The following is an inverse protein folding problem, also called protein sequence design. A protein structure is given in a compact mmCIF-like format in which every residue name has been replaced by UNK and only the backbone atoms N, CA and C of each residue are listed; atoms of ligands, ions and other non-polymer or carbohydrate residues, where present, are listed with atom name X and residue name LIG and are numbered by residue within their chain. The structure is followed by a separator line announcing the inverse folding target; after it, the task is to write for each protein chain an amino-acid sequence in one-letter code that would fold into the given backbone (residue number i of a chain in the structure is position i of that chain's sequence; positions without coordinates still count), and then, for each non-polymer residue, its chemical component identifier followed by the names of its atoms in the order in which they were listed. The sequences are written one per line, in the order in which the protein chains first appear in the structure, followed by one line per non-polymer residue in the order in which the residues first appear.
data_IF_489350770293
#
_entry.id   IF_489350770293
#
_cell.length_a   1.000
_cell.length_b   1.000
_cell.length_c   1.000
_cell.angle_alpha   90.00
_cell.angle_beta   90.00
_cell.angle_gamma   90.00
#
_symmetry.space_group_name_H-M   'P 1'
#
loop_
_entity.id
_entity.type
_entity.pdbx_description
1 polymer ?
#
# COMPACT_ATOMS: atom_id res chain seq x y z
N UNK A 1 -20.87 -2.87 33.78
CA UNK A 1 -20.03 -3.66 32.22
C UNK A 1 -19.65 -5.14 32.62
N UNK A 2 -20.71 -6.31 31.77
CA UNK A 2 -20.38 -7.57 32.48
C UNK A 2 -19.32 -8.48 31.51
N UNK A 3 -19.03 -8.14 30.41
CA UNK A 3 -18.41 -8.50 29.64
C UNK A 3 -18.07 -7.67 28.01
N UNK A 4 -17.41 -7.78 27.37
CA UNK A 4 -16.79 -7.51 26.01
C UNK A 4 -16.57 -8.34 25.40
N UNK A 5 -16.58 -8.18 23.94
CA UNK A 5 -16.17 -8.56 22.80
C UNK A 5 -15.92 -7.58 21.24
N UNK A 6 -13.98 -7.97 21.19
CA UNK A 6 -13.59 -9.12 21.50
C UNK A 6 -13.16 -8.98 22.91
N UNK A 7 -12.84 -10.05 23.75
CA UNK A 7 -11.82 -10.28 25.04
C UNK A 7 -10.63 -9.39 25.20
N UNK A 8 -11.13 -8.42 26.70
CA UNK A 8 -9.37 -7.92 26.86
C UNK A 8 -8.29 -9.00 26.18
N UNK A 9 -7.31 -8.65 25.88
CA UNK A 9 -6.17 -9.37 25.80
C UNK A 9 -6.55 -9.98 24.81
N UNK A 10 -7.18 -10.64 23.64
CA UNK A 10 -7.66 -10.73 22.60
C UNK A 10 -6.51 -11.03 21.50
N UNK A 11 -6.24 -11.98 20.59
CA UNK A 11 -4.80 -11.87 19.59
C UNK A 11 -5.73 -12.94 18.02
N UNK A 12 -5.26 -12.79 17.57
CA UNK A 12 -5.88 -12.77 16.70
C UNK A 12 -7.33 -12.88 16.09
N UNK A 13 -7.88 -11.75 16.81
CA UNK A 13 -9.09 -11.15 16.35
C UNK A 13 -9.21 -10.54 14.49
N UNK A 14 -10.05 -11.17 13.68
CA UNK A 14 -10.48 -11.26 12.59
C UNK A 14 -10.62 -9.29 12.24
N UNK A 15 -9.63 -8.94 11.25
CA UNK A 15 -9.96 -8.00 10.80
C UNK A 15 -11.30 -7.21 10.44
N UNK A 16 -12.44 -7.91 10.10
CA UNK A 16 -13.45 -7.24 9.38
C UNK A 16 -14.43 -8.31 10.21
N UNK A 17 -15.86 -8.11 10.42
CA UNK A 17 -17.29 -8.49 10.53
C UNK A 17 -18.12 -8.39 9.32
N UNK A 18 -18.45 -9.88 9.00
CA UNK A 18 -19.78 -9.83 7.58
C UNK A 18 -20.70 -9.60 8.54
N UNK A 19 -21.77 -9.13 8.37
CA UNK A 19 -22.85 -8.84 9.21
C UNK A 19 -24.04 -10.26 8.25
N UNK A 20 -25.26 -10.27 8.76
CA UNK A 20 -26.02 -11.38 7.95
C UNK A 20 -26.41 -10.62 7.06
N UNK A 21 -26.56 -9.54 6.57
CA UNK A 21 -26.89 -8.79 5.25
C UNK A 21 -25.91 -8.76 4.45
N UNK A 22 -24.39 -9.47 4.47
CA UNK A 22 -23.76 -9.55 4.09
C UNK A 22 -23.08 -8.09 3.16
N UNK A 23 -23.00 -7.26 4.79
CA UNK A 23 -22.67 -5.98 5.11
C UNK A 23 -21.06 -6.19 5.73
N UNK A 24 -19.85 -6.02 4.67
CA UNK A 24 -18.50 -5.84 5.82
C UNK A 24 -18.27 -4.96 6.24
N UNK A 25 -18.13 -4.48 7.54
CA UNK A 25 -17.33 -3.74 8.23
C UNK A 25 -15.96 -3.88 8.98
N UNK A 26 -15.05 -3.08 9.55
CA UNK A 26 -14.22 -3.41 10.50
C UNK A 26 -15.19 -4.73 11.51
N UNK A 27 -13.89 -5.06 12.19
CA UNK A 27 -14.26 -5.80 13.57
C UNK A 27 -15.19 -5.59 14.22
N UNK A 28 -16.44 -5.40 14.60
CA UNK A 28 -17.08 -5.19 15.43
C UNK A 28 -17.06 -5.25 16.96
N UNK A 29 -16.89 -4.27 18.02
CA UNK A 29 -16.69 -4.38 19.32
C UNK A 29 -17.81 -4.27 20.21
N UNK A 30 -18.23 -5.06 21.24
CA UNK A 30 -19.29 -4.95 22.14
C UNK A 30 -19.25 -5.28 23.04
N UNK A 31 -19.83 -4.15 24.00
CA UNK A 31 -19.59 -4.12 25.75
C UNK A 31 -20.96 -4.43 26.38
N UNK A 32 -21.52 -5.45 26.84
CA UNK A 32 -22.43 -6.34 27.50
C UNK A 32 -22.56 -5.39 28.83
N UNK A 33 -23.35 -5.13 29.33
CA UNK A 33 -23.90 -4.52 30.81
C UNK A 33 -25.02 -5.77 31.73
N UNK A 34 -24.59 -5.42 33.06
CA UNK A 34 -25.52 -5.99 33.66
C UNK A 34 -26.97 -5.52 34.13
N UNK A 35 -26.99 -4.58 33.48
CA UNK A 35 -28.44 -4.00 33.42
C UNK A 35 -28.80 -3.02 32.33
N UNK A 36 -30.21 -2.92 31.56
CA UNK A 36 -30.44 -2.70 30.35
C UNK A 36 -29.84 -0.88 30.93
N UNK A 37 -29.07 0.01 29.59
CA UNK A 37 -28.28 1.36 29.51
C UNK A 37 -29.54 2.52 28.86
N UNK A 38 -29.62 3.65 28.82
CA UNK A 38 -29.97 4.62 28.60
C UNK A 38 -29.38 4.68 26.66
N UNK A 39 -29.98 4.54 25.88
CA UNK A 39 -29.15 4.66 24.60
C UNK A 39 -28.76 5.85 24.31
N UNK A 40 -28.89 6.69 24.71
CA UNK A 40 -28.94 8.13 24.23
C UNK A 40 -27.48 8.86 25.10
N UNK A 41 -27.09 7.68 25.68
CA UNK A 41 -25.94 8.25 26.54
C UNK A 41 -24.72 7.43 26.00
N UNK A 42 -25.06 6.46 24.83
CA UNK A 42 -23.84 5.75 24.21
C UNK A 42 -23.77 5.87 23.21
N UNK A 43 -22.74 6.61 22.70
CA UNK A 43 -22.58 7.26 20.94
C UNK A 43 -20.87 6.77 21.08
N UNK A 44 -21.06 7.29 20.20
CA UNK A 44 -19.72 7.59 19.21
C UNK A 44 -19.60 8.63 18.60
N UNK A 45 -20.46 9.30 18.19
CA UNK A 45 -20.69 10.70 17.07
C UNK A 45 -18.99 11.48 17.48
N UNK A 46 -18.80 12.20 16.48
CA UNK A 46 -17.84 13.26 16.70
C UNK A 46 -18.42 14.69 17.20
N UNK A 47 -19.76 14.87 16.71
CA UNK A 47 -20.52 16.00 16.90
C UNK A 47 -20.84 16.25 18.13
N UNK A 48 -20.23 16.87 18.83
CA UNK A 48 -20.31 18.03 20.17
C UNK A 48 -20.39 17.19 20.52
N UNK A 49 -20.55 16.00 21.23
CA UNK A 49 -20.93 15.54 22.51
C UNK A 49 -19.66 14.10 22.97
N UNK A 50 -19.60 14.24 24.32
CA UNK A 50 -18.57 13.30 25.45
C UNK A 50 -18.88 12.15 24.54
N UNK A 51 -17.77 11.74 23.47
CA UNK A 51 -17.63 10.10 22.89
C UNK A 51 -17.70 8.95 23.95
N UNK A 52 -18.81 8.42 24.24
CA UNK A 52 -19.07 7.10 25.44
C UNK A 52 -18.39 6.25 25.18
N UNK A 53 -18.55 5.74 23.98
CA UNK A 53 -17.95 4.37 23.29
C UNK A 53 -16.89 4.74 22.26
N UNK A 54 -15.67 4.96 22.72
CA UNK A 54 -14.88 4.65 21.29
C UNK A 54 -13.90 3.47 21.23
N UNK A 55 -13.17 3.29 20.31
CA UNK A 55 -12.21 2.97 19.51
C UNK A 55 -11.11 3.47 19.16
N UNK A 56 -9.77 2.69 20.06
CA UNK A 56 -8.88 3.80 19.30
C UNK A 56 -7.20 2.73 18.84
N UNK A 57 -6.52 3.37 17.79
CA UNK A 57 -5.50 2.54 17.64
C UNK A 57 -4.20 2.71 18.90
N UNK A 58 -3.23 2.34 18.21
CA UNK A 58 -1.91 2.03 19.34
C UNK A 58 -1.54 3.67 19.22
N UNK A 59 -1.89 4.67 17.66
CA UNK A 59 -1.43 5.82 17.91
C UNK A 59 -2.31 6.87 19.19
N UNK A 60 -3.43 6.40 19.28
CA UNK A 60 -4.57 6.82 20.26
C UNK A 60 -5.51 7.28 19.25
N UNK A 61 -4.83 7.13 17.73
CA UNK A 61 -6.35 7.44 17.07
C UNK A 61 -7.52 7.28 16.79
N UNK A 62 -8.47 7.74 17.39
CA UNK A 62 -9.62 7.35 16.68
C UNK A 62 -10.63 6.58 16.04
N UNK A 63 -10.61 5.32 15.48
CA UNK A 63 -11.85 4.77 14.80
C UNK A 63 -12.97 5.48 14.31
N UNK A 64 -13.15 5.60 13.46
CA UNK A 64 -14.69 6.28 12.90
C UNK A 64 -15.36 5.05 12.75
N UNK A 65 -16.94 5.60 13.38
CA UNK A 65 -17.79 4.56 13.82
C UNK A 65 -19.20 4.49 14.33
N UNK A 66 -20.28 4.10 14.26
CA UNK A 66 -21.17 4.06 15.20
C UNK A 66 -21.62 2.97 16.19
N UNK A 67 -22.55 3.24 17.00
CA UNK A 67 -22.81 2.54 17.93
C UNK A 67 -24.19 2.20 18.00
N UNK A 68 -24.60 0.88 18.27
CA UNK A 68 -26.22 0.51 18.09
C UNK A 68 -26.43 -0.25 19.50
N UNK A 69 -27.45 -0.02 19.96
CA UNK A 69 -27.85 -1.35 21.54
C UNK A 69 -29.16 -1.98 20.73
N UNK A 70 -28.16 -3.21 21.32
CA UNK A 70 -29.46 -4.16 21.47
C UNK A 70 -31.31 -4.39 21.49
N UNK A 71 -31.98 -4.44 21.76
CA UNK A 71 -33.53 -4.51 21.69
C UNK A 71 -33.98 -4.12 23.07
N UNK A 72 -32.86 -4.87 24.14
CA UNK A 72 -32.82 -5.17 25.38
C UNK A 72 -31.83 -3.79 25.99
N UNK A 73 -31.65 -3.00 25.15
CA UNK A 73 -30.56 -2.20 25.96
C UNK A 73 -29.00 -2.72 26.66
N UNK A 74 -29.19 -3.97 26.99
CA UNK A 74 -28.04 -4.37 27.44
C UNK A 74 -26.51 -4.50 26.94
N UNK A 75 -26.56 -4.69 25.20
CA UNK A 75 -25.45 -5.16 25.01
C UNK A 75 -25.21 -3.65 23.79
N UNK A 76 -24.05 -2.88 24.08
CA UNK A 76 -23.79 -1.58 22.53
C UNK A 76 -22.85 -2.66 21.51
N UNK A 77 -23.31 -2.18 20.85
CA UNK A 77 -21.97 -2.80 19.66
C UNK A 77 -21.47 -1.51 18.83
N UNK A 78 -20.07 -0.97 18.68
CA UNK A 78 -19.72 -0.42 17.94
C UNK A 78 -19.30 -0.82 16.43
N UNK A 79 -19.55 -0.14 15.51
CA UNK A 79 -19.14 -0.94 14.09
C UNK A 79 -18.32 0.54 13.52
N UNK A 80 -17.16 0.10 13.29
CA UNK A 80 -16.16 0.94 12.79
C UNK A 80 -16.95 0.93 11.37
N UNK A 81 -16.72 2.36 10.48
CA UNK A 81 -17.09 2.38 9.14
C UNK A 81 -16.35 2.38 7.77
N UNK A 82 -14.80 1.65 8.27
CA UNK A 82 -14.16 1.09 7.10
C UNK A 82 -14.65 -0.43 7.19
N UNK A 83 -14.41 -0.68 5.60
CA UNK A 83 -14.59 -2.18 5.36
C UNK A 83 -13.30 -3.65 7.01
N UNK A 84 -12.88 -2.90 7.53
CA UNK A 84 -11.82 -3.68 7.78
C UNK A 84 -10.68 -2.64 8.79
N UNK A 85 -10.37 -3.33 9.71
CA UNK A 85 -9.50 -2.59 10.75
C UNK A 85 -7.78 -3.24 10.57
N UNK A 86 -7.22 -2.47 10.71
CA UNK A 86 -6.04 -2.88 10.23
C UNK A 86 -5.32 -3.67 11.00
N UNK A 87 -4.32 -5.05 10.03
CA UNK A 87 -3.85 -6.29 10.27
C UNK A 87 -3.12 -5.86 11.80
N UNK A 88 -2.77 -7.11 12.49
CA UNK A 88 -1.72 -7.23 13.57
C UNK A 88 -1.24 -6.06 14.39
N UNK A 89 -2.69 -5.35 14.60
CA UNK A 89 -2.55 -3.86 15.15
C UNK A 89 -3.85 -3.95 16.24
N UNK A 90 -3.05 -3.45 17.42
CA UNK A 90 -3.45 -3.23 19.03
C UNK A 90 -4.49 -2.07 18.78
N UNK A 91 -5.82 -2.79 19.52
CA UNK A 91 -7.15 -1.80 19.26
C UNK A 91 -7.39 -1.55 20.81
N UNK A 92 -7.90 -0.10 21.29
CA UNK A 92 -7.90 -0.21 22.88
C UNK A 92 -9.31 0.54 22.76
N UNK A 93 -10.44 -0.37 23.28
CA UNK A 93 -12.16 0.21 23.48
C UNK A 93 -12.47 0.59 24.81
N UNK A 94 -13.14 1.87 25.04
CA UNK A 94 -13.31 2.53 26.08
C UNK A 94 -14.42 2.51 26.21
N UNK A 95 -15.41 2.42 27.05
CA UNK A 95 -16.59 2.73 27.70
C UNK A 95 -16.35 3.80 28.93
N UNK A 96 -16.84 5.44 28.88
CA UNK A 96 -16.78 6.01 30.13
C UNK A 96 -17.50 6.02 30.57
N UNK A 97 -17.71 7.01 32.02
CA UNK A 97 -18.84 7.09 32.72
C UNK A 97 -19.28 8.12 32.54
N UNK A 98 -19.73 8.58 31.41
CA UNK A 98 -20.46 9.12 30.73
C UNK A 98 -21.99 8.24 30.55
N UNK A 99 -21.64 7.27 30.53
CA UNK A 99 -22.46 6.02 30.14
C UNK A 99 -23.43 5.78 31.01
N UNK A 100 -24.96 6.11 31.06
CA UNK A 100 -25.77 5.62 32.06
C UNK A 100 -26.72 4.64 31.99
N UNK A 101 -27.20 4.07 33.14
CA UNK A 101 -28.66 3.19 33.08
C UNK A 101 -29.65 3.43 32.92
N UNK A 102 -30.46 2.67 32.43
CA UNK A 102 -31.63 3.03 32.03
C UNK A 102 -32.52 4.30 33.47
N UNK A 103 -31.99 3.84 34.50
CA UNK A 103 -32.21 4.45 35.98
C UNK A 103 -31.98 5.78 35.70
N UNK A 104 -30.62 5.92 35.07
CA UNK A 104 -29.91 7.57 34.98
C UNK A 104 -28.88 7.31 35.71
N UNK A 105 -28.61 5.99 36.66
CA UNK A 105 -27.27 5.98 37.21
C UNK A 105 -25.74 5.86 35.83
N UNK A 106 -25.27 6.71 35.86
CA UNK A 106 -23.50 6.71 35.59
C UNK A 106 -22.90 5.68 35.85
N UNK A 107 -21.98 5.69 34.94
CA UNK A 107 -21.31 4.11 35.54
C UNK A 107 -19.88 4.50 36.55
N UNK A 108 -19.82 3.80 37.73
CA UNK A 108 -18.87 4.27 38.63
C UNK A 108 -17.66 4.50 37.74
N UNK A 109 -17.04 3.93 37.05
CA UNK A 109 -15.28 4.03 36.42
C UNK A 109 -14.90 3.33 34.91
N UNK A 110 -14.70 4.16 34.12
CA UNK A 110 -14.37 3.64 32.68
C UNK A 110 -14.09 2.41 32.95
N UNK A 111 -14.01 1.81 31.68
CA UNK A 111 -14.24 0.33 31.37
C UNK A 111 -13.45 0.41 29.95
N UNK A 112 -11.94 -0.15 30.02
CA UNK A 112 -10.90 -0.06 28.83
C UNK A 112 -10.59 -1.63 28.80
N UNK A 113 -10.91 -2.15 27.24
CA UNK A 113 -10.20 -3.19 27.37
C UNK A 113 -9.72 -3.17 25.75
N UNK A 114 -8.67 -4.06 25.48
CA UNK A 114 -7.56 -3.80 24.74
C UNK A 114 -7.91 -5.42 23.82
N UNK A 115 -7.82 -5.42 22.35
CA UNK A 115 -7.34 -6.74 21.64
C UNK A 115 -6.25 -6.76 20.17
N UNK A 116 -6.03 -7.62 20.15
CA UNK A 116 -5.05 -7.44 19.16
C UNK A 116 -5.83 -8.12 17.41
N UNK A 117 -5.64 -7.45 16.07
CA UNK A 117 -6.04 -8.02 15.62
C UNK A 117 -5.33 -8.79 14.76
N UNK A 118 -5.98 -10.23 13.84
CA UNK A 118 -5.09 -11.36 13.50
C UNK A 118 -4.23 -10.66 12.13
N UNK A 119 -2.57 -10.97 12.60
CA UNK A 119 -2.26 -10.58 11.05
C UNK A 119 -2.25 -11.39 9.91
N UNK A 120 -2.02 -10.38 8.73
CA UNK A 120 -3.06 -11.28 7.70
C UNK A 120 -2.19 -12.46 7.28
N UNK A 121 -2.74 -13.99 7.28
CA UNK A 121 -1.96 -14.81 6.62
C UNK A 121 -1.62 -14.42 4.97
N UNK A 122 -0.49 -14.16 5.35
CA UNK A 122 -0.10 -13.90 3.46
C UNK A 122 0.46 -15.39 3.20
N UNK A 123 -0.35 -16.11 2.14
CA UNK A 123 0.15 -16.78 1.15
C UNK A 123 1.87 -16.43 1.04
N UNK A 124 2.89 -17.27 1.55
CA UNK A 124 4.14 -16.75 0.76
C UNK A 124 4.47 -16.59 -0.10
N UNK A 125 4.34 -15.11 -0.95
CA UNK A 125 4.73 -14.78 -2.40
C UNK A 125 5.81 -15.54 -2.88
N UNK A 126 5.96 -16.33 -4.05
CA UNK A 126 7.65 -16.20 -4.26
C UNK A 126 7.93 -15.04 -5.40
N UNK A 127 9.19 -14.41 -5.33
CA UNK A 127 9.14 -13.14 -5.77
C UNK A 127 9.44 -13.20 -7.64
N UNK A 128 8.83 -12.59 -8.19
CA UNK A 128 8.59 -11.86 -9.73
C UNK A 128 10.06 -12.49 -10.33
N UNK A 129 9.93 -13.46 -11.18
CA UNK A 129 11.51 -13.07 -11.77
C UNK A 129 11.49 -12.39 -13.32
N UNK A 130 12.63 -11.85 -12.54
CA UNK A 130 13.00 -10.86 -13.91
C UNK A 130 13.68 -10.88 -14.40
N UNK A 131 14.41 -11.84 -14.83
CA UNK A 131 15.45 -12.39 -15.55
C UNK A 131 16.63 -11.18 -15.88
N UNK A 132 16.78 -11.37 -17.01
CA UNK A 132 18.01 -10.18 -17.57
C UNK A 132 17.23 -8.78 -17.40
N UNK A 133 16.24 -8.52 -17.50
CA UNK A 133 15.64 -7.28 -17.34
C UNK A 133 15.92 -6.69 -15.79
N UNK A 134 16.30 -7.73 -14.91
CA UNK A 134 16.43 -7.45 -13.40
C UNK A 134 17.89 -6.71 -13.01
N UNK A 135 18.52 -6.64 -14.45
CA UNK A 135 19.60 -5.83 -14.30
C UNK A 135 19.88 -4.35 -14.59
N UNK A 136 18.85 -4.36 -15.26
CA UNK A 136 18.57 -2.77 -15.47
C UNK A 136 17.54 -1.86 -14.10
N UNK A 137 18.22 -1.09 -14.16
CA UNK A 137 17.30 0.34 -12.91
C UNK A 137 16.11 0.50 -13.54
N UNK A 138 15.99 1.36 -15.46
CA UNK A 138 14.88 1.51 -16.30
C UNK A 138 15.10 0.61 -17.21
N UNK A 139 13.69 0.35 -17.80
CA UNK A 139 14.01 -0.38 -19.00
C UNK A 139 12.48 0.28 -19.58
N UNK A 140 12.66 0.71 -20.84
CA UNK A 140 11.60 0.91 -21.79
C UNK A 140 11.55 -0.06 -23.19
N UNK A 141 9.81 0.60 -23.73
CA UNK A 141 9.99 0.22 -25.00
C UNK A 141 10.18 1.11 -26.30
N UNK A 142 9.46 2.55 -25.66
CA UNK A 142 9.54 3.75 -26.69
C UNK A 142 10.10 4.92 -26.80
N UNK A 143 11.04 4.74 -25.27
CA UNK A 143 11.93 5.66 -24.67
C UNK A 143 12.48 6.77 -23.75
N UNK A 144 12.84 6.67 -23.23
CA UNK A 144 13.09 7.46 -21.66
C UNK A 144 13.36 8.94 -22.02
N UNK A 145 12.40 9.88 -21.49
CA UNK A 145 13.12 10.88 -21.38
C UNK A 145 13.10 12.04 -20.15
N UNK A 146 14.14 12.82 -20.45
CA UNK A 146 14.57 13.57 -19.05
C UNK A 146 14.62 15.35 -19.49
N UNK A 147 13.98 16.17 -18.16
CA UNK A 147 13.82 17.18 -18.43
C UNK A 147 14.75 17.94 -17.10
N UNK A 148 15.44 18.27 -17.32
CA UNK A 148 16.50 18.61 -16.36
C UNK A 148 16.99 17.66 -15.62
N UNK A 149 18.41 17.58 -15.40
CA UNK A 149 19.44 16.33 -15.37
C UNK A 149 18.82 15.49 -13.55
N UNK A 150 18.65 14.06 -13.90
CA UNK A 150 18.50 13.31 -13.26
C UNK A 150 19.91 12.12 -12.77
N UNK A 151 19.61 11.77 -11.48
CA UNK A 151 20.91 10.94 -10.99
C UNK A 151 20.43 9.22 -11.07
N UNK A 152 20.74 8.73 -11.59
CA UNK A 152 20.54 6.81 -11.84
C UNK A 152 21.88 6.06 -11.97
N UNK A 153 21.38 5.42 -10.67
CA UNK A 153 22.43 4.67 -10.21
C UNK A 153 22.09 3.13 -10.75
N UNK A 154 22.36 2.50 -11.32
CA UNK A 154 22.26 1.31 -12.24
C UNK A 154 21.77 1.37 -13.58
N UNK A 155 22.33 0.04 -14.54
CA UNK A 155 21.98 0.23 -15.69
C UNK A 155 20.42 0.78 -16.46
N UNK A 156 20.74 1.39 -17.54
CA UNK A 156 19.01 1.79 -18.47
C UNK A 156 19.36 1.53 -19.95
N UNK A 157 18.04 1.42 -20.17
CA UNK A 157 18.22 0.87 -21.64
C UNK A 157 16.62 0.96 -22.35
N UNK A 158 16.55 0.52 -23.29
CA UNK A 158 15.71 1.01 -24.49
C UNK A 158 15.75 0.07 -25.56
N UNK A 159 14.70 -0.69 -25.86
CA UNK A 159 14.34 -1.83 -27.11
C UNK A 159 12.67 -1.43 -27.22
N UNK A 160 12.38 -1.53 -28.58
CA UNK A 160 12.98 -1.38 -29.74
C UNK A 160 13.80 -0.45 -30.43
N UNK A 161 12.80 0.49 -29.84
CA UNK A 161 12.94 1.84 -30.41
C UNK A 161 14.82 2.11 -30.60
N UNK A 162 14.83 2.97 -31.65
CA UNK A 162 16.13 3.66 -31.55
C UNK A 162 16.76 4.26 -30.60
N UNK A 163 17.95 4.44 -29.78
CA UNK A 163 18.87 5.50 -29.09
C UNK A 163 18.98 6.73 -28.84
N UNK A 164 18.34 7.09 -30.09
CA UNK A 164 17.52 8.83 -30.11
C UNK A 164 16.51 9.11 -29.38
N UNK A 165 16.03 7.92 -29.17
CA UNK A 165 14.79 8.12 -28.15
C UNK A 165 15.39 8.09 -26.63
N UNK A 166 16.67 7.71 -26.14
CA UNK A 166 17.35 7.91 -25.10
C UNK A 166 17.36 9.28 -24.83
N UNK A 167 16.82 9.94 -23.95
CA UNK A 167 17.15 11.24 -23.90
C UNK A 167 17.63 11.93 -22.81
N UNK A 168 18.85 10.88 -22.01
CA UNK A 168 19.85 11.11 -20.85
C UNK A 168 21.34 11.59 -21.29
N UNK A 169 21.85 11.86 -20.35
CA UNK A 169 23.09 12.18 -20.62
C UNK A 169 23.84 11.17 -19.93
N UNK A 170 25.49 10.96 -20.83
CA UNK A 170 26.43 10.43 -19.65
C UNK A 170 26.84 10.45 -18.21
N UNK A 171 26.41 11.67 -17.71
CA UNK A 171 26.60 12.00 -16.39
C UNK A 171 25.53 11.99 -15.37
N UNK A 172 24.03 11.57 -16.17
CA UNK A 172 23.55 11.12 -15.51
C UNK A 172 23.15 9.71 -14.70
N UNK A 173 23.99 9.00 -15.53
CA UNK A 173 23.87 7.32 -15.06
C UNK A 173 25.35 6.87 -14.75
N UNK A 174 25.20 6.36 -13.59
CA UNK A 174 26.38 5.41 -12.85
C UNK A 174 25.94 4.33 -13.10
N UNK A 175 26.42 3.67 -13.58
CA UNK A 175 26.40 3.05 -15.02
C UNK A 175 26.39 2.66 -16.23
N UNK A 176 25.54 1.64 -16.90
CA UNK A 176 25.25 1.33 -18.15
C UNK A 176 24.35 1.96 -18.91
N UNK A 177 24.66 2.87 -20.00
CA UNK A 177 23.78 2.96 -21.17
C UNK A 177 23.46 2.36 -21.81
N UNK A 178 22.45 1.35 -22.21
CA UNK A 178 22.51 0.56 -23.19
C UNK A 178 21.02 1.01 -24.58
N UNK A 179 22.11 0.68 -25.35
CA UNK A 179 20.88 1.09 -26.69
C UNK A 179 21.12 0.27 -28.24
N UNK A 180 20.56 0.21 -29.01
CA UNK A 180 19.66 -0.76 -29.98
C UNK A 180 20.89 -0.55 -31.09
N UNK A 181 21.38 0.74 -31.16
CA UNK A 181 22.54 1.35 -32.37
C UNK A 181 23.03 2.63 -31.90
N UNK A 182 23.24 2.85 -32.70
CA UNK A 182 24.26 3.93 -32.71
C UNK A 182 24.19 5.32 -32.57
N UNK A 183 22.66 5.71 -32.16
CA UNK A 183 22.23 6.90 -32.57
C UNK A 183 22.08 7.47 -30.39
N UNK A 184 22.62 6.36 -30.04
CA UNK A 184 22.66 6.35 -28.40
C UNK A 184 23.41 7.52 -27.51
N UNK A 185 23.53 8.53 -26.34
CA UNK A 185 24.47 9.13 -25.69
C UNK A 185 25.56 8.90 -26.04
N UNK A 186 26.02 9.93 -27.12
CA UNK A 186 27.86 8.94 -26.75
C UNK A 186 28.69 10.36 -25.58
N UNK A 187 29.75 9.48 -25.14
CA UNK A 187 30.26 8.38 -25.47
C UNK A 187 29.79 7.09 -24.92
N UNK A 188 28.90 7.43 -24.01
CA UNK A 188 29.13 5.97 -22.96
C UNK A 188 27.99 5.15 -23.66
N UNK A 189 27.27 5.31 -24.54
CA UNK A 189 26.25 4.39 -24.93
C UNK A 189 26.82 3.01 -25.41
N UNK A 190 26.46 1.71 -24.84
CA UNK A 190 26.48 0.45 -24.98
C UNK A 190 26.00 0.11 -26.41
N UNK A 191 25.99 -0.29 -27.74
CA UNK A 191 25.01 -0.54 -28.12
C UNK A 191 25.50 -2.35 -28.34
N UNK A 192 23.86 -2.94 -27.60
CA UNK A 192 23.84 -4.05 -27.38
C UNK A 192 22.57 -4.59 -27.70
N UNK A 193 21.99 -4.38 -28.46
CA UNK A 193 20.19 -5.06 -29.29
C UNK A 193 20.03 -6.52 -28.60
N UNK A 194 20.89 -7.21 -28.76
CA UNK A 194 20.54 -8.43 -28.50
C UNK A 194 20.17 -8.34 -26.97
N UNK A 195 20.79 -7.98 -26.18
CA UNK A 195 21.07 -7.99 -24.38
C UNK A 195 19.23 -7.20 -24.25
N UNK A 196 19.21 -6.08 -25.20
CA UNK A 196 17.83 -5.25 -24.75
C UNK A 196 16.43 -6.05 -25.35
N UNK A 197 16.67 -7.21 -26.26
CA UNK A 197 15.82 -7.61 -27.10
C UNK A 197 15.43 -8.74 -25.71
N UNK A 198 16.34 -9.49 -24.65
CA UNK A 198 15.91 -10.19 -24.27
C UNK A 198 15.31 -9.76 -22.50
N UNK A 199 16.51 -8.54 -22.43
CA UNK A 199 15.69 -7.74 -20.82
C UNK A 199 14.48 -7.26 -21.03
N UNK A 200 14.23 -6.75 -22.50
CA UNK A 200 13.01 -6.54 -22.95
C UNK A 200 11.49 -7.24 -22.81
N UNK A 201 11.89 -8.49 -23.32
CA UNK A 201 11.18 -10.21 -23.36
C UNK A 201 11.12 -10.52 -21.89
N UNK A 202 12.21 -10.94 -21.10
CA UNK A 202 12.04 -11.09 -19.73
C UNK A 202 10.96 -10.08 -19.00
N UNK A 203 11.11 -8.16 -19.26
CA UNK A 203 10.11 -8.08 -18.66
C UNK A 203 8.66 -7.85 -18.64
N UNK A 204 8.41 -7.85 -20.14
CA UNK A 204 7.26 -8.46 -20.49
C UNK A 204 6.73 -9.78 -19.85
N UNK A 205 7.81 -10.99 -19.51
CA UNK A 205 7.48 -11.78 -19.00
C UNK A 205 6.85 -11.90 -17.64
N UNK A 206 7.97 -10.54 -17.08
CA UNK A 206 7.57 -10.66 -15.19
C UNK A 206 6.34 -9.63 -14.92
N UNK A 207 5.78 -9.01 -16.11
CA UNK A 207 4.82 -8.16 -16.18
C UNK A 207 3.46 -9.71 -16.08
N UNK A 208 3.22 -10.39 -16.76
CA UNK A 208 2.62 -10.97 -17.13
C UNK A 208 2.31 -12.53 -16.15
N UNK A 209 3.57 -12.70 -15.41
CA UNK A 209 4.15 -13.48 -14.05
C UNK A 209 2.99 -12.90 -13.16
N UNK A 210 3.33 -11.57 -12.78
CA UNK A 210 2.59 -10.64 -11.74
C UNK A 210 1.39 -10.56 -12.21
N UNK A 211 0.90 -10.62 -13.36
CA UNK A 211 -0.40 -10.05 -13.90
C UNK A 211 -1.40 -11.59 -13.19
N UNK A 212 -0.82 -12.55 -13.78
CA UNK A 212 -1.46 -13.99 -13.66
C UNK A 212 -1.74 -14.72 -11.81
N UNK A 213 -0.86 -13.91 -10.87
CA UNK A 213 -0.85 -14.67 -9.78
C UNK A 213 -2.19 -14.35 -9.49
N UNK A 214 -2.68 -15.91 -8.68
CA UNK A 214 -4.02 -15.83 -8.46
C UNK A 214 -4.50 -16.03 -7.22
N UNK A 215 -5.64 -15.86 -6.32
CA UNK A 215 -5.92 -16.32 -5.25
C UNK A 215 -5.26 -14.96 -4.29
N UNK A 216 -5.80 -13.70 -4.62
CA UNK A 216 -5.02 -12.61 -3.91
C UNK A 216 -5.70 -12.60 -2.58
N UNK A 217 -4.73 -12.20 -1.36
CA UNK A 217 -4.92 -12.12 0.11
C UNK A 217 -5.71 -10.89 0.41
N UNK A 218 -5.82 -9.90 -0.50
CA UNK A 218 -6.83 -8.43 -0.41
C UNK A 218 -7.05 -8.24 -2.12
N UNK A 219 -8.41 -7.75 -2.12
CA UNK A 219 -8.74 -7.77 -3.23
C UNK A 219 -9.73 -6.33 -2.67
N UNK A 220 -9.44 -5.26 -3.12
CA UNK A 220 -10.13 -3.51 -3.62
C UNK A 220 -9.87 -2.97 -2.02
N UNK A 221 -8.44 -3.42 -1.47
CA UNK A 221 -8.38 -2.86 -0.06
C UNK A 221 -8.66 -0.84 -0.26
N UNK A 222 -8.83 -0.59 1.08
CA UNK A 222 -9.09 0.74 0.91
C UNK A 222 -10.20 1.45 -0.36
N UNK A 223 -10.93 0.71 -1.11
CA UNK A 223 -11.50 1.22 -2.14
C UNK A 223 -10.20 1.53 -3.30
N UNK A 224 -9.11 1.45 -3.53
CA UNK A 224 -8.23 1.80 -4.24
C UNK A 224 -7.14 3.03 -3.26
N UNK A 225 -7.85 3.49 -2.14
CA UNK A 225 -6.96 4.70 -1.32
C UNK A 225 -5.89 3.52 -0.54
N UNK A 226 -4.81 3.31 -0.47
CA UNK A 226 -3.84 2.85 0.36
C UNK A 226 -3.08 4.12 1.42
N UNK A 227 -2.88 5.01 1.07
CA UNK A 227 -2.42 6.30 1.80
C UNK A 227 -2.66 6.14 3.18
N UNK A 228 -1.76 5.98 4.06
CA UNK A 228 -2.05 5.86 5.44
C UNK A 228 -2.19 4.68 6.34
N UNK A 229 -1.81 3.44 5.35
CA UNK A 229 -1.84 1.80 5.97
C UNK A 229 -1.00 1.39 5.97
N UNK A 230 -0.68 0.36 6.58
CA UNK A 230 0.66 -0.57 6.85
C UNK A 230 0.20 -1.67 6.45
N UNK A 231 1.00 -2.14 4.99
CA UNK A 231 0.83 -3.47 4.41
C UNK A 231 1.26 -4.70 4.93
N UNK A 232 0.96 -5.57 5.06
CA UNK A 232 1.89 -6.91 5.42
C UNK A 232 1.99 -7.40 3.95
N UNK A 233 3.15 -8.28 4.05
CA UNK A 233 3.40 -8.82 2.44
C UNK A 233 2.18 -9.78 2.15
N UNK A 234 2.38 -10.22 0.51
CA UNK A 234 1.03 -10.38 0.19
C UNK A 234 0.85 -9.84 -1.24
N UNK A 235 -0.44 -10.75 -1.55
CA UNK A 235 -0.78 -10.49 -3.25
C UNK A 235 -1.94 -9.45 -2.85
N UNK A 236 -1.48 -8.36 -3.96
CA UNK A 236 -3.06 -7.47 -3.65
C UNK A 236 -3.29 -7.19 -4.86
N UNK A 237 -4.87 -7.20 -5.50
CA UNK A 237 -5.53 -6.76 -6.57
C UNK A 237 -6.72 -5.11 -6.36
N UNK A 238 -6.93 -4.95 -7.31
CA UNK A 238 -7.92 -3.55 -7.45
C UNK A 238 -8.25 -3.79 -9.01
N UNK A 239 -9.26 -4.50 -9.10
CA UNK A 239 -10.04 -3.69 -9.94
C UNK A 239 -9.82 -2.34 -11.24
N UNK A 240 -9.42 -1.29 -10.21
CA UNK A 240 -9.47 -0.15 -10.33
C UNK A 240 -8.02 0.27 -10.45
N UNK A 241 -8.04 2.01 -10.03
CA UNK A 241 -6.40 2.56 -9.75
C UNK A 241 -6.47 2.18 -8.65
N UNK A 242 -5.54 2.32 -8.31
CA UNK A 242 -4.45 2.69 -7.09
C UNK A 242 -3.78 4.32 -6.42
N UNK A 243 -4.39 5.06 -5.60
CA UNK A 243 -3.77 6.55 -5.10
C UNK A 243 -3.36 6.06 -3.53
N UNK A 244 -1.82 6.72 -3.42
CA UNK A 244 -1.01 7.08 -2.43
C UNK A 244 -1.20 8.31 -1.76
N UNK A 245 -2.58 8.91 -1.65
CA UNK A 245 -3.02 9.99 -0.99
C UNK A 245 -1.53 10.47 0.17
N UNK A 246 -1.26 9.66 1.05
CA UNK A 246 -0.87 9.89 2.34
C UNK A 246 0.65 8.92 2.61
N UNK A 247 1.90 9.06 3.09
CA UNK A 247 2.54 8.52 3.70
C UNK A 247 2.34 6.47 4.47
N UNK A 248 2.73 5.54 3.30
CA UNK A 248 2.45 4.35 4.03
C UNK A 248 3.53 3.71 4.07
N UNK A 249 3.43 2.58 4.73
CA UNK A 249 4.43 1.80 4.92
C UNK A 249 4.12 0.00 4.42
N UNK A 250 5.24 -0.61 4.08
CA UNK A 250 5.38 -2.00 3.93
C UNK A 250 6.13 -2.63 4.77
N UNK A 251 5.59 -3.27 5.90
CA UNK A 251 6.27 -4.08 7.00
C UNK A 251 6.27 -5.73 6.76
N UNK A 252 7.84 -6.01 6.89
CA UNK A 252 7.77 -7.41 7.15
C UNK A 252 9.54 -7.72 6.78
N UNK A 253 10.07 -8.97 6.96
CA UNK A 253 11.06 -9.12 7.15
C UNK A 253 11.62 -9.17 5.36
N UNK A 254 13.43 -9.44 5.67
CA UNK A 254 13.84 -9.13 4.51
C UNK A 254 13.33 -10.11 3.03
N UNK A 255 13.02 -11.13 3.40
CA UNK A 255 12.59 -12.12 2.48
C UNK A 255 10.38 -12.03 1.78
N UNK A 256 10.40 -11.15 2.39
CA UNK A 256 8.93 -11.18 2.40
C UNK A 256 8.68 -10.20 1.06
N UNK A 257 7.28 -10.76 0.40
CA UNK A 257 7.44 -10.56 -1.14
C UNK A 257 5.92 -9.92 -1.05
N UNK A 258 5.85 -8.45 -1.41
CA UNK A 258 5.09 -7.91 -1.89
C UNK A 258 4.16 -7.79 -3.26
N UNK A 259 2.91 -8.15 -3.84
CA UNK A 259 2.82 -8.27 -5.52
C UNK A 259 1.22 -7.12 -5.29
N UNK A 260 1.53 -6.45 -6.05
CA UNK A 260 0.29 -5.50 -6.37
C UNK A 260 -0.20 -5.46 -7.93
N UNK A 261 -1.22 -6.02 -7.68
CA UNK A 261 -2.07 -5.96 -9.27
C UNK A 261 -2.87 -4.53 -9.06
N UNK A 262 -2.81 -4.29 -10.49
CA UNK A 262 -3.46 -2.71 -10.20
C UNK A 262 -4.32 -2.35 -12.14
N UNK A 263 -5.37 -3.14 -11.55
CA UNK A 263 -6.01 -2.93 -13.58
C UNK A 263 -5.94 -1.79 -13.99
N UNK A 264 -6.35 -0.41 -13.24
CA UNK A 264 -5.87 0.75 -13.56
C UNK A 264 -4.88 2.01 -13.34
N UNK A 265 -4.67 3.04 -13.17
CA UNK A 265 -3.54 3.42 -12.38
C UNK A 265 -3.10 3.41 -11.33
N UNK A 266 -1.72 3.79 -11.47
CA UNK A 266 -0.73 4.13 -9.60
C UNK A 266 -0.56 5.58 -9.35
N UNK A 267 -1.30 6.20 -8.16
CA UNK A 267 -1.11 7.43 -8.55
C UNK A 267 -0.44 7.75 -7.31
N UNK A 268 0.45 8.07 -7.14
CA UNK A 268 1.17 8.88 -5.99
C UNK A 268 1.78 10.63 -5.62
N UNK A 269 0.48 10.92 -4.71
CA UNK A 269 0.62 12.27 -4.47
C UNK A 269 1.87 12.95 -4.04
N UNK A 270 2.18 14.31 -4.24
CA UNK A 270 3.44 15.06 -3.97
C UNK A 270 3.61 14.84 -2.34
N UNK A 271 4.83 14.78 -2.31
CA UNK A 271 5.59 15.19 -1.04
C UNK A 271 5.36 13.65 -0.12
N UNK A 272 4.97 12.73 -0.72
CA UNK A 272 4.61 11.00 -0.12
C UNK A 272 5.51 10.18 -0.29
N UNK A 273 5.21 9.55 0.95
CA UNK A 273 6.64 8.38 0.75
C UNK A 273 6.11 6.96 1.34
N UNK A 274 6.74 6.33 0.19
CA UNK A 274 6.41 5.24 0.43
C UNK A 274 7.78 4.18 1.72
N UNK A 275 7.52 3.76 2.91
CA UNK A 275 8.23 3.32 3.46
C UNK A 275 8.55 1.74 3.94
N UNK A 276 9.59 1.32 4.18
CA UNK A 276 9.71 0.09 4.67
C UNK A 276 10.37 -0.02 6.26
N UNK A 277 9.35 -1.23 6.63
CA UNK A 277 9.74 -1.38 8.06
C UNK A 277 9.88 -3.07 8.19
N UNK A 278 10.56 -3.11 9.46
CA UNK A 278 10.78 -5.22 10.31
C UNK A 278 11.18 -5.77 8.91
N UNK A 279 12.52 -4.62 8.00
CA UNK A 279 13.51 -5.55 6.81
C UNK A 279 12.46 -5.67 5.80
N UNK A 280 11.81 -5.26 5.30
CA UNK A 280 11.30 -5.23 4.19
C UNK A 280 12.22 -4.79 2.99
N UNK A 281 12.57 -5.35 1.57
CA UNK A 281 13.56 -4.53 0.64
C UNK A 281 12.98 -4.82 -0.45
N UNK A 282 13.00 -3.13 -0.81
CA UNK A 282 12.78 -2.97 -2.27
C UNK A 282 12.40 -3.81 -3.53
N UNK A 283 13.71 -4.63 -3.69
CA UNK A 283 13.76 -5.49 -4.52
C UNK A 283 12.42 -6.91 -4.89
N UNK A 284 11.96 -6.83 -3.43
CA UNK A 284 10.83 -8.02 -3.78
C UNK A 284 9.49 -7.32 -3.33
N UNK A 285 8.93 -5.89 -4.07
CA UNK A 285 8.46 -5.67 -3.88
C UNK A 285 8.07 -5.41 -5.65
N UNK A 286 6.43 -5.70 -6.23
CA UNK A 286 6.10 -5.75 -7.22
C UNK A 286 4.86 -4.82 -7.54
N UNK A 287 5.16 -3.92 -8.65
CA UNK A 287 3.46 -3.09 -8.82
C UNK A 287 3.61 -3.40 -10.40
N UNK A 288 2.55 -4.23 -10.51
CA UNK A 288 2.15 -4.80 -11.83
C UNK A 288 0.93 -3.40 -11.83
N UNK A 289 1.07 -2.97 -13.01
CA UNK A 289 0.29 -1.45 -13.52
C UNK A 289 -0.65 -2.13 -14.57
N UNK A 290 -1.57 -2.02 -14.65
CA UNK A 290 -2.22 -2.28 -16.40
C UNK A 290 -2.44 -0.55 -17.25
N UNK A 291 -2.40 0.12 -16.55
CA UNK A 291 -2.51 1.31 -16.90
C UNK A 291 -0.88 2.56 -16.50
N UNK A 292 -1.04 3.15 -16.86
CA UNK A 292 0.03 4.44 -16.11
C UNK A 292 0.65 4.37 -14.63
N UNK A 293 1.35 4.90 -14.55
CA UNK A 293 1.87 5.48 -12.81
C UNK A 293 2.93 7.26 -12.89
N UNK A 294 1.96 7.27 -12.05
CA UNK A 294 2.89 8.73 -12.10
C UNK A 294 2.94 8.85 -10.33
N UNK A 295 4.41 8.88 -10.25
CA UNK A 295 4.92 9.18 -8.63
C UNK A 295 5.20 11.27 -8.92
N UNK A 296 4.40 11.14 -7.65
CA UNK A 296 4.31 12.44 -7.55
C UNK A 296 5.33 13.41 -7.36
N UNK A 297 5.22 15.26 -7.55
CA UNK A 297 6.74 15.84 -7.26
C UNK A 297 7.29 15.46 -5.40
N UNK A 298 8.48 15.61 -5.68
CA UNK A 298 9.17 15.22 -4.56
C UNK A 298 8.59 13.91 -3.45
N UNK A 299 8.32 12.69 -4.49
CA UNK A 299 7.56 11.82 -3.51
C UNK A 299 8.72 10.67 -3.26
N UNK A 300 8.84 9.66 -2.91
CA UNK A 300 9.88 8.99 -2.51
C UNK A 300 9.10 7.73 -2.88
N UNK A 301 9.68 6.70 -3.94
CA UNK A 301 8.79 5.58 -4.11
C UNK A 301 10.11 3.73 -3.81
N UNK A 302 9.01 3.13 -3.59
CA UNK A 302 10.02 1.62 -3.17
C UNK A 302 9.71 0.58 -4.26
N UNK A 303 10.23 0.11 -4.60
CA UNK A 303 10.06 -1.07 -5.07
C UNK A 303 10.30 -1.42 -6.91
N UNK A 304 9.69 -2.63 -8.05
CA UNK A 304 9.65 -2.36 -9.12
C UNK A 304 8.49 -2.50 -9.66
N UNK A 305 8.45 -1.05 -10.16
CA UNK A 305 7.30 -1.55 -11.25
C UNK A 305 7.26 -2.37 -12.72
N UNK A 306 6.49 -2.54 -12.76
CA UNK A 306 5.81 -3.55 -13.94
C UNK A 306 5.03 -2.74 -14.94
N UNK A 307 5.00 -1.61 -15.46
CA UNK A 307 3.90 -0.77 -16.00
C UNK A 307 3.61 -1.12 -17.84
N UNK A 308 2.34 -1.44 -18.00
CA UNK A 308 2.05 -1.80 -19.06
C UNK A 308 2.64 -0.44 -19.96
N UNK A 309 1.67 1.01 -19.57
CA UNK A 309 1.74 2.09 -20.59
C UNK A 309 3.09 2.92 -19.64
N UNK A 310 3.15 4.21 -19.56
CA UNK A 310 3.97 5.36 -18.86
C UNK A 310 4.24 4.94 -17.48
N UNK A 311 6.12 5.64 -17.05
CA UNK A 311 5.88 6.01 -15.89
C UNK A 311 6.74 7.10 -15.74
N UNK A 312 5.77 7.65 -15.33
CA UNK A 312 6.08 9.57 -14.66
C UNK A 312 6.30 9.28 -13.58
N UNK A 313 8.01 10.11 -13.30
CA UNK A 313 8.67 10.32 -12.37
C UNK A 313 8.47 11.55 -12.16
N UNK A 314 7.51 12.89 -11.55
CA UNK A 314 7.89 14.07 -11.44
C UNK A 314 8.44 14.97 -10.74
N UNK A 315 8.68 15.98 -11.30
CA UNK A 315 10.23 17.12 -10.40
C UNK A 315 10.61 17.12 -9.17
N UNK A 316 11.96 16.62 -9.07
CA UNK A 316 12.50 15.67 -7.56
C UNK A 316 11.85 14.91 -6.84
N UNK A 317 11.15 14.14 -7.27
CA UNK A 317 10.92 12.81 -6.56
C UNK A 317 11.65 11.72 -7.15
N UNK A 318 11.87 10.94 -5.97
CA UNK A 318 13.08 10.05 -5.80
C UNK A 318 12.32 8.35 -5.85
N UNK A 319 13.55 7.20 -6.27
CA UNK A 319 13.00 6.12 -6.33
C UNK A 319 14.10 4.71 -5.33
N UNK A 320 13.53 4.18 -4.71
CA UNK A 320 14.67 3.09 -4.66
C UNK A 320 14.02 1.39 -5.20
N UNK A 321 14.33 1.49 -6.90
CA UNK A 321 13.95 0.33 -7.32
C UNK A 321 14.26 0.00 -8.86
N UNK A 322 13.11 -0.28 -9.50
CA UNK A 322 13.05 -0.22 -11.36
C UNK A 322 11.83 0.43 -11.60
N UNK A 323 12.11 0.51 -12.40
CA UNK A 323 11.00 1.35 -13.27
C UNK A 323 10.91 0.98 -14.66
N UNK A 324 10.24 -0.30 -14.71
CA UNK A 324 9.84 -0.80 -16.21
C UNK A 324 8.47 -0.44 -16.11
N UNK A 325 8.86 -0.09 -17.98
CA UNK A 325 7.87 0.45 -18.80
C UNK A 325 7.30 0.08 -20.17
N UNK A 326 6.37 -0.71 -20.44
CA UNK A 326 6.11 -1.42 -21.76
C UNK A 326 5.82 -0.02 -23.10
N UNK A 327 6.03 0.79 -22.74
CA UNK A 327 5.70 2.07 -23.06
C UNK A 327 7.24 3.35 -22.70
N UNK A 328 6.32 4.49 -22.57
CA UNK A 328 8.22 5.45 -22.03
C UNK A 328 8.20 5.58 -20.42
N UNK A 329 9.41 5.83 -20.03
CA UNK A 329 9.52 6.62 -18.73
C UNK A 329 10.16 7.73 -19.17
N UNK A 330 9.24 9.36 -17.99
CA UNK A 330 9.86 10.04 -18.24
C UNK A 330 9.87 10.92 -16.82
N UNK A 331 11.14 11.16 -16.90
CA UNK A 331 12.14 11.80 -15.30
C UNK A 331 11.91 13.22 -15.22
N UNK A 332 12.50 14.11 -14.46
CA UNK A 332 12.51 15.53 -13.81
C UNK A 332 13.34 15.81 -12.53
N UNK A 333 14.58 16.00 -12.98
CA UNK A 333 15.56 15.92 -12.01
C UNK A 333 15.19 15.02 -10.55
N UNK A 334 15.10 13.43 -11.44
CA UNK A 334 14.93 12.58 -10.55
C UNK A 334 16.16 11.96 -9.46
N UNK A 335 16.26 11.39 -8.37
CA UNK A 335 17.44 10.28 -7.78
C UNK A 335 16.63 8.85 -7.85
N UNK A 336 17.03 8.16 -9.11
CA UNK A 336 16.98 6.55 -9.12
C UNK A 336 17.61 5.86 -8.95
N UNK A 337 17.57 4.73 -7.77
CA UNK A 337 18.67 3.89 -7.54
C UNK A 337 18.25 2.48 -7.48
N UNK A 338 19.09 1.56 -7.81
CA UNK A 338 18.43 0.73 -7.98
C UNK A 338 18.82 -0.62 -6.58
N UNK A 339 17.86 -1.62 -6.51
CA UNK A 339 17.87 -1.94 -4.90
C UNK A 339 18.85 -2.77 -4.89
N UNK A 340 19.83 -3.17 -3.59
CA UNK A 340 20.88 -4.11 -3.60
C UNK A 340 20.00 -5.23 -3.54
N UNK A 341 21.54 -6.42 -4.13
CA UNK A 341 21.32 -7.64 -4.61
C UNK A 341 20.85 -8.44 -3.53
#
# INVERSE_FOLDING_TARGET
MSSASPNDGATNVPTSTNSSNNIVSGTTVSASFSEPMDPATINASLAGDLLTFTLKDTTGTNVPGTVAMNAANTVATFTPTASALSPNTRYNATVTTAAQSAAGTAMAIPVVWGFTTQALASTAQAPVNLGTAGTFTILSKTGITDVYKSAIVGDVGTSPITGAALLLTCGEVVGKIYVVDAAGPLPCAVNDATTLTTAVGDMGTAYLDAQGRTSPDFTELGAGEIGGLTLAPGLYKWGTSVMISNDFTLSGGPNDVWIFQVAGQLNQANGKRVTLAGGAQAKNIFWQVADSVAIGTTAHFEGVVLGKTLVAVNTGASANGRLFAQTAVTLQMNAITQPAK
#
